data_IF_385999092648
#
_entry.id   IF_385999092648
#
_cell.length_a   1.000
_cell.length_b   1.000
_cell.length_c   1.000
_cell.angle_alpha   90.00
_cell.angle_beta   90.00
_cell.angle_gamma   90.00
#
_symmetry.space_group_name_H-M   'P 1'
#
loop_
_entity.id
_entity.type
_entity.pdbx_description
1 polymer ?
#
# COMPACT_ATOMS: atom_id res chain seq x y z
N UNK A 1 -20.91 -6.13 -6.97
CA UNK A 1 -22.34 -5.34 -7.22
C UNK A 1 -22.36 -4.34 -7.50
N UNK A 2 -23.24 -3.92 -8.51
CA UNK A 2 -23.49 -2.92 -9.00
C UNK A 2 -23.79 -1.77 -8.26
N UNK A 3 -23.14 -0.85 -8.49
CA UNK A 3 -23.33 0.62 -8.36
C UNK A 3 -25.52 0.87 -8.46
N UNK A 4 -26.17 0.54 -8.86
CA UNK A 4 -27.52 0.33 -8.94
C UNK A 4 -27.95 -0.23 -8.09
N UNK A 5 -27.35 -0.98 -7.08
CA UNK A 5 -27.67 -1.95 -5.93
C UNK A 5 -27.97 -1.18 -4.21
N UNK A 6 -26.64 0.26 -4.62
CA UNK A 6 -26.76 0.88 -3.56
C UNK A 6 -26.95 2.65 -3.37
N UNK A 7 -26.93 2.82 -5.08
CA UNK A 7 -27.29 4.20 -5.36
C UNK A 7 -27.88 5.09 -4.68
N UNK A 8 -29.67 4.35 -4.35
CA UNK A 8 -30.27 5.16 -3.51
C UNK A 8 -29.82 5.55 -2.07
N UNK A 9 -28.71 4.78 -1.04
CA UNK A 9 -28.81 4.90 -0.32
C UNK A 9 -27.10 6.08 0.05
N UNK A 10 -26.51 6.47 -1.31
CA UNK A 10 -25.59 7.49 -1.28
C UNK A 10 -25.94 8.96 -0.76
N UNK A 11 -27.53 10.07 -0.77
CA UNK A 11 -27.82 10.44 0.29
C UNK A 11 -27.79 10.78 1.60
N UNK A 12 -27.08 9.36 2.36
CA UNK A 12 -27.47 9.44 3.77
C UNK A 12 -26.19 9.08 4.30
N UNK A 13 -24.68 9.27 3.21
CA UNK A 13 -23.47 9.07 3.51
C UNK A 13 -22.94 9.90 4.01
N UNK A 14 -21.98 10.09 5.02
CA UNK A 14 -21.10 10.90 5.54
C UNK A 14 -20.22 11.63 4.25
N UNK A 15 -20.87 12.85 3.86
CA UNK A 15 -19.86 13.64 3.57
C UNK A 15 -18.66 13.91 4.01
N UNK A 16 -17.39 14.09 3.35
CA UNK A 16 -15.83 14.39 3.30
C UNK A 16 -15.39 15.12 2.67
N UNK A 17 -15.08 16.58 2.97
CA UNK A 17 -14.58 17.31 1.87
C UNK A 17 -12.94 17.20 2.29
N UNK A 18 -11.93 16.44 1.77
CA UNK A 18 -10.48 16.36 1.62
C UNK A 18 -9.49 17.51 0.76
N UNK A 19 -10.35 17.91 0.09
CA UNK A 19 -9.67 18.77 -0.50
C UNK A 19 -8.79 20.21 -0.55
N UNK A 20 -8.75 20.27 0.99
CA UNK A 20 -8.31 21.30 1.70
C UNK A 20 -8.01 20.76 3.11
N UNK A 21 -8.16 19.56 3.46
CA UNK A 21 -7.59 18.86 4.68
C UNK A 21 -6.12 18.80 4.53
N UNK A 22 -5.36 19.14 5.44
CA UNK A 22 -3.55 19.19 5.71
C UNK A 22 -3.45 17.74 6.69
N UNK A 23 -2.47 17.27 6.48
CA UNK A 23 -1.66 15.88 7.12
C UNK A 23 -2.44 14.34 7.42
N UNK A 24 -2.70 13.96 7.89
CA UNK A 24 -2.57 12.30 7.45
C UNK A 24 -4.30 11.91 7.34
N UNK A 25 -4.78 12.64 6.66
CA UNK A 25 -6.46 12.34 6.51
C UNK A 25 -6.57 10.88 5.62
N UNK A 26 -5.99 10.87 5.00
CA UNK A 26 -6.38 9.15 4.71
C UNK A 26 -6.60 8.31 5.85
N UNK A 27 -5.28 8.27 6.75
CA UNK A 27 -5.85 7.29 7.72
C UNK A 27 -6.96 7.65 8.61
N UNK A 28 -7.40 8.89 9.04
CA UNK A 28 -8.28 9.01 9.74
C UNK A 28 -9.73 8.77 8.76
N UNK A 29 -9.69 8.85 7.43
CA UNK A 29 -10.98 8.31 6.71
C UNK A 29 -10.94 6.59 7.04
N UNK A 30 -9.77 5.47 6.73
CA UNK A 30 -9.71 4.56 6.67
C UNK A 30 -10.51 3.75 7.75
N UNK A 31 -9.62 4.56 9.20
CA UNK A 31 -10.14 4.60 10.45
C UNK A 31 -11.48 4.72 10.73
N UNK A 32 -12.03 5.26 9.85
CA UNK A 32 -13.47 5.63 9.97
C UNK A 32 -14.26 4.67 9.42
N UNK A 33 -13.51 4.33 8.39
CA UNK A 33 -14.63 3.66 6.90
C UNK A 33 -14.39 1.96 7.99
N UNK A 34 -13.03 1.58 8.34
CA UNK A 34 -13.23 0.64 9.61
C UNK A 34 -14.56 0.17 10.56
N UNK A 35 -14.88 1.29 11.13
CA UNK A 35 -16.23 1.11 11.41
C UNK A 35 -17.51 1.12 11.10
N UNK A 36 -17.77 1.49 9.90
CA UNK A 36 -18.91 1.27 9.05
C UNK A 36 -19.47 -0.25 8.79
N UNK A 37 -21.12 -0.04 9.25
CA UNK A 37 -21.44 -1.60 9.24
C UNK A 37 -21.86 -1.79 7.59
N UNK A 38 -22.28 -2.81 7.02
CA UNK A 38 -22.77 -3.42 5.61
C UNK A 38 -24.26 -2.45 5.22
N UNK A 39 -23.85 -1.98 4.26
CA UNK A 39 -24.79 -0.84 3.79
C UNK A 39 -24.66 0.80 3.83
N UNK A 40 -23.58 0.66 4.76
CA UNK A 40 -23.14 2.38 5.37
C UNK A 40 -22.04 2.83 4.26
N UNK A 41 -21.94 4.14 4.65
CA UNK A 41 -20.96 4.35 3.57
C UNK A 41 -20.77 5.90 3.71
N UNK A 42 -19.67 6.34 2.78
CA UNK A 42 -18.86 8.10 3.23
C UNK A 42 -19.33 8.19 1.93
N UNK A 43 -19.07 9.32 1.42
CA UNK A 43 -19.00 10.45 0.02
C UNK A 43 -17.53 11.28 0.43
N UNK A 44 -16.60 11.01 -0.34
CA UNK A 44 -15.33 12.13 -0.75
C UNK A 44 -15.17 13.13 -1.39
N UNK A 45 -15.17 14.11 -1.65
CA UNK A 45 -14.60 15.11 -1.98
C UNK A 45 -12.99 15.58 -2.38
N UNK A 46 -12.98 15.23 -3.60
CA UNK A 46 -11.27 15.11 -3.76
C UNK A 46 -11.25 16.25 -5.45
N UNK A 47 -10.00 16.93 -5.25
CA UNK A 47 -9.44 17.42 -6.34
C UNK A 47 -9.16 16.29 -7.90
N UNK A 48 -8.73 15.51 -7.67
CA UNK A 48 -8.73 13.52 -8.22
C UNK A 48 -9.04 12.80 -8.19
N UNK A 49 -9.05 11.56 -8.82
CA UNK A 49 -9.41 10.51 -8.53
C UNK A 49 -8.27 9.85 -7.61
N UNK A 50 -8.80 9.48 -6.04
CA UNK A 50 -8.11 9.36 -5.25
C UNK A 50 -8.14 7.15 -5.15
N UNK A 51 -7.30 7.29 -6.19
CA UNK A 51 -6.73 5.92 -6.73
C UNK A 51 -6.70 4.72 -5.19
N UNK A 52 -5.45 5.41 -4.71
CA UNK A 52 -4.73 5.07 -3.55
C UNK A 52 -5.99 4.47 -2.50
N UNK A 53 -6.93 5.33 -2.70
CA UNK A 53 -8.46 5.07 -1.57
C UNK A 53 -8.95 4.05 -2.08
N UNK A 54 -9.27 4.17 -3.78
CA UNK A 54 -10.10 2.88 -3.90
C UNK A 54 -9.73 1.36 -3.43
N UNK A 55 -8.37 1.37 -3.62
CA UNK A 55 -7.62 -0.13 -3.62
C UNK A 55 -7.86 0.18 -1.68
N UNK A 56 -7.42 1.08 -1.40
CA UNK A 56 -7.84 0.89 0.24
C UNK A 56 -9.29 0.55 0.86
N UNK A 57 -10.44 0.65 0.57
CA UNK A 57 -11.31 0.61 0.78
C UNK A 57 -12.00 -0.82 0.24
N UNK A 58 -11.66 -0.85 -0.52
CA UNK A 58 -12.38 -2.51 -1.48
C UNK A 58 -11.38 -3.65 -0.38
N UNK A 59 -10.30 -3.69 0.26
CA UNK A 59 -9.58 -4.61 1.15
C UNK A 59 -10.69 -4.88 1.99
N UNK A 60 -11.31 -3.67 2.59
CA UNK A 60 -12.11 -3.90 3.88
C UNK A 60 -13.37 -4.50 3.33
N UNK A 61 -13.79 -4.37 2.13
CA UNK A 61 -14.77 -4.55 1.85
C UNK A 61 -15.85 -3.41 1.08
N UNK A 62 -15.48 -2.41 0.73
CA UNK A 62 -16.33 -1.55 0.01
C UNK A 62 -16.31 -1.35 -1.16
N UNK A 63 -17.14 -1.53 -2.44
CA UNK A 63 -17.54 -0.47 -3.46
C UNK A 63 -17.06 0.94 -3.51
N UNK A 64 -16.85 1.09 -4.65
CA UNK A 64 -16.58 2.72 -4.98
C UNK A 64 -17.82 3.07 -6.65
N UNK A 65 -18.07 4.05 -6.06
CA UNK A 65 -18.56 5.10 -7.32
C UNK A 65 -18.12 6.27 -7.72
N UNK A 66 -17.53 6.90 -8.71
CA UNK A 66 -17.09 8.08 -8.82
C UNK A 66 -17.93 8.98 -10.21
N UNK A 67 -18.52 10.40 -9.25
CA UNK A 67 -18.73 11.15 -10.38
C UNK A 67 -17.81 12.43 -10.44
N UNK A 68 -17.70 12.88 -11.37
CA UNK A 68 -16.76 13.96 -11.72
C UNK A 68 -17.91 14.94 -11.70
N UNK A 69 -17.80 15.98 -10.84
CA UNK A 69 -18.88 17.01 -11.43
C UNK A 69 -18.16 18.50 -11.82
N UNK A 70 -16.79 18.88 -11.73
CA UNK A 70 -15.98 19.69 -12.39
C UNK A 70 -14.36 19.14 -12.49
N UNK A 71 -13.58 19.77 -13.42
CA UNK A 71 -12.40 19.45 -13.40
C UNK A 71 -11.98 18.96 -12.89
N UNK A 72 -11.95 19.71 -11.22
CA UNK A 72 -11.05 19.35 -10.16
C UNK A 72 -11.87 18.73 -9.41
N UNK A 73 -13.15 18.60 -9.34
CA UNK A 73 -13.96 18.24 -8.90
C UNK A 73 -14.85 16.35 -8.57
N UNK A 74 -14.04 15.61 -7.96
CA UNK A 74 -14.62 14.62 -7.71
C UNK A 74 -15.43 13.59 -6.56
N UNK A 75 -16.26 13.71 -6.54
CA UNK A 75 -17.34 12.49 -5.72
C UNK A 75 -17.43 11.47 -5.58
N UNK A 76 -16.64 10.86 -4.83
CA UNK A 76 -16.43 9.23 -4.87
C UNK A 76 -17.17 8.31 -3.30
N UNK A 77 -17.95 8.05 -3.78
CA UNK A 77 -19.05 7.40 -2.96
C UNK A 77 -18.24 5.75 -2.46
N UNK A 78 -18.20 5.83 -1.42
CA UNK A 78 -18.19 4.08 -1.28
C UNK A 78 -19.00 4.04 -0.06
N UNK A 79 -19.33 2.44 -0.70
CA UNK A 79 -20.58 1.95 0.09
C UNK A 79 -19.61 0.44 0.54
N UNK A 80 -20.08 0.34 1.82
CA UNK A 80 -19.18 -1.53 2.04
C UNK A 80 -20.33 -2.15 2.10
N UNK A 81 -20.07 -2.99 0.97
CA UNK A 81 -20.86 -4.35 0.58
C UNK A 81 -20.85 -5.61 1.62
N UNK A 82 -19.84 -5.54 2.14
CA UNK A 82 -19.28 -6.98 2.95
C UNK A 82 -18.03 -6.50 3.93
N UNK A 83 -17.81 -7.65 4.98
CA UNK A 83 -17.17 -7.43 5.99
C UNK A 83 -16.16 -8.05 5.56
N UNK A 84 -15.19 -7.66 5.11
CA UNK A 84 -13.82 -8.35 5.13
C UNK A 84 -12.63 -8.38 6.46
N UNK A 85 -12.63 -9.28 6.71
CA UNK A 85 -11.36 -9.51 8.12
C UNK A 85 -10.42 -9.00 6.99
N UNK A 86 -10.31 -8.37 6.07
CA UNK A 86 -9.22 -8.28 5.37
C UNK A 86 -7.69 -7.65 5.96
N UNK A 87 -6.81 -8.51 6.36
CA UNK A 87 -5.16 -7.90 6.24
C UNK A 87 -4.89 -6.57 5.61
N UNK A 88 -5.17 -5.20 5.95
CA UNK A 88 -4.45 -4.27 5.31
C UNK A 88 -3.48 -4.44 4.69
N UNK A 89 -3.46 -4.26 3.09
CA UNK A 89 -2.37 -4.44 2.23
C UNK A 89 -1.44 -3.31 2.61
N UNK A 90 -0.11 -3.87 3.70
CA UNK A 90 0.87 -3.24 3.45
C UNK A 90 1.68 -2.28 2.36
N UNK A 91 2.06 -0.59 3.32
CA UNK A 91 2.73 0.03 2.60
C UNK A 91 1.81 0.85 1.32
N UNK A 92 0.94 1.06 1.78
CA UNK A 92 -0.36 1.76 0.02
C UNK A 92 0.82 3.20 0.16
N UNK A 93 -0.10 3.44 -1.09
CA UNK A 93 0.85 4.96 -1.48
C UNK A 93 0.39 5.74 -1.14
N UNK A 94 -0.35 6.19 0.25
CA UNK A 94 -1.27 6.93 0.85
C UNK A 94 -0.43 8.02 1.09
N UNK A 95 0.44 8.55 1.16
CA UNK A 95 1.82 9.27 1.52
C UNK A 95 1.47 10.38 -0.14
N UNK A 96 0.95 10.16 -1.09
CA UNK A 96 0.94 10.27 -2.20
C UNK A 96 -0.69 11.26 -2.76
N UNK A 97 -1.43 10.96 -1.78
CA UNK A 97 -2.71 11.78 -1.14
C UNK A 97 -1.98 12.95 -0.23
N UNK A 98 -1.56 13.23 -0.03
CA UNK A 98 -0.48 14.54 0.54
C UNK A 98 -0.07 15.68 -0.26
N UNK A 99 0.00 15.22 -1.77
CA UNK A 99 1.10 16.14 -2.42
C UNK A 99 0.15 17.03 -3.16
N UNK A 100 -0.77 17.37 -2.86
CA UNK A 100 -2.10 18.47 -3.12
C UNK A 100 -1.76 19.34 -2.14
N UNK A 101 -1.20 19.73 -1.18
CA UNK A 101 -0.98 20.11 -0.47
C UNK A 101 0.45 21.20 -1.24
N UNK A 102 1.37 20.64 -1.99
CA UNK A 102 2.63 21.28 -2.82
C UNK A 102 1.62 21.96 -4.03
N UNK A 103 1.06 21.18 -4.59
CA UNK A 103 0.37 21.55 -5.82
C UNK A 103 -0.43 20.56 -6.25
N UNK A 104 -1.60 20.84 -7.05
CA UNK A 104 -2.75 19.98 -6.99
C UNK A 104 -2.59 18.90 -8.09
N UNK A 105 -2.52 19.84 -9.28
CA UNK A 105 -1.45 18.70 -10.68
C UNK A 105 -0.44 18.04 -10.20
N UNK A 106 0.68 18.41 -9.38
CA UNK A 106 1.84 17.29 -8.75
C UNK A 106 0.93 16.38 -8.45
N UNK A 107 0.09 16.24 -7.39
CA UNK A 107 -0.72 15.22 -6.77
C UNK A 107 -1.46 14.12 -7.81
N UNK A 108 -2.16 14.49 -8.59
CA UNK A 108 -3.09 14.16 -9.51
C UNK A 108 -2.14 13.32 -10.45
N UNK A 109 -0.68 13.89 -10.99
CA UNK A 109 0.80 13.61 -11.95
C UNK A 109 1.53 12.35 -11.01
N UNK A 110 1.26 12.28 -9.42
CA UNK A 110 1.89 10.99 -8.95
C UNK A 110 0.95 9.91 -8.75
N UNK A 111 -0.26 10.59 -8.32
CA UNK A 111 -1.38 9.02 -8.51
C UNK A 111 -1.11 8.54 -9.39
N UNK A 112 -1.46 9.14 -10.88
CA UNK A 112 -1.77 8.68 -12.23
C UNK A 112 0.11 7.82 -12.23
N UNK A 113 1.12 8.36 -12.17
CA UNK A 113 1.77 7.94 -12.19
C UNK A 113 2.14 6.10 -11.78
N UNK A 114 1.49 6.56 -10.14
CA UNK A 114 2.07 5.33 -9.69
C UNK A 114 0.86 4.26 -10.27
N UNK A 115 -0.46 4.57 -10.12
CA UNK A 115 -1.30 3.34 -10.64
C UNK A 115 -0.55 2.62 -12.31
N UNK A 116 -0.42 3.89 -12.87
CA UNK A 116 0.00 3.35 -14.44
C UNK A 116 1.65 2.49 -14.47
N UNK A 117 2.50 2.70 -13.00
CA UNK A 117 3.25 1.64 -13.06
C UNK A 117 2.92 0.84 -12.39
N UNK A 118 2.08 0.09 -11.41
CA UNK A 118 2.13 -0.73 -10.48
C UNK A 118 0.72 -1.96 -10.62
N UNK A 119 -0.17 -0.63 -11.31
CA UNK A 119 -1.80 -1.29 -11.41
C UNK A 119 -2.34 -1.36 -12.54
N UNK A 120 -1.40 -1.26 -13.70
CA UNK A 120 -2.03 -0.94 -15.24
C UNK A 120 -1.71 -2.67 -15.93
N UNK A 121 -3.13 -2.93 -16.46
CA UNK A 121 -3.38 -4.27 -16.98
C UNK A 121 -2.38 -4.59 -17.91
N UNK A 122 -1.41 -3.71 -18.66
CA UNK A 122 -0.53 -3.93 -19.63
C UNK A 122 0.76 -4.30 -19.00
N UNK A 123 1.38 -4.50 -17.80
CA UNK A 123 1.83 -5.17 -17.04
C UNK A 123 2.20 -6.67 -17.32
N UNK A 124 3.66 -7.32 -18.36
CA UNK A 124 3.78 -8.53 -18.50
C UNK A 124 4.46 -9.30 -17.47
N UNK A 125 5.58 -8.30 -16.61
CA UNK A 125 5.97 -9.09 -15.34
C UNK A 125 5.11 -9.31 -14.19
N UNK A 126 4.89 -10.43 -13.02
CA UNK A 126 3.94 -10.80 -12.31
C UNK A 126 4.32 -9.64 -10.99
N UNK A 127 3.52 -9.35 -10.18
CA UNK A 127 3.45 -8.36 -9.32
C UNK A 127 4.61 -8.29 -8.67
N UNK A 128 5.07 -9.62 -8.22
CA UNK A 128 6.01 -10.11 -6.97
C UNK A 128 7.34 -10.21 -7.86
N UNK A 129 7.28 -10.34 -8.80
CA UNK A 129 8.83 -9.95 -9.75
C UNK A 129 8.91 -8.27 -10.07
N UNK A 130 7.59 -8.03 -9.97
CA UNK A 130 8.30 -6.35 -10.06
C UNK A 130 8.48 -5.73 -8.47
N UNK A 131 8.17 -6.39 -7.70
CA UNK A 131 8.34 -5.85 -6.54
C UNK A 131 10.02 -6.23 -5.91
N UNK A 132 10.21 -7.84 -6.27
CA UNK A 132 11.53 -8.07 -6.64
C UNK A 132 12.53 -6.91 -7.03
N UNK A 133 12.69 -6.99 -7.89
CA UNK A 133 13.31 -5.53 -8.98
C UNK A 133 12.96 -4.39 -8.45
N UNK A 134 12.00 -3.60 -7.51
CA UNK A 134 12.21 -2.94 -6.93
C UNK A 134 13.05 -2.44 -5.71
N UNK A 135 13.02 -3.49 -5.27
CA UNK A 135 13.88 -4.53 -4.11
C UNK A 135 15.15 -3.75 -4.22
N UNK A 136 15.73 -4.79 -5.44
CA UNK A 136 17.09 -4.45 -5.83
C UNK A 136 17.56 -3.48 -6.35
N UNK A 137 16.62 -2.60 -7.06
CA UNK A 137 16.83 -1.43 -7.38
C UNK A 137 17.02 -0.19 -6.14
N UNK A 138 15.99 -0.06 -5.01
CA UNK A 138 15.97 0.50 -4.04
C UNK A 138 17.46 -0.01 -3.22
N UNK A 139 17.89 -1.27 -2.84
CA UNK A 139 18.70 -1.30 -2.27
C UNK A 139 20.33 -0.38 -2.94
N UNK A 140 20.70 -1.07 -4.60
CA UNK A 140 21.22 -0.32 -5.11
C UNK A 140 21.56 1.08 -5.20
N UNK A 141 20.53 1.87 -4.77
CA UNK A 141 19.83 3.43 -4.36
C UNK A 141 20.46 3.90 -2.84
N UNK A 142 20.91 2.91 -1.89
CA UNK A 142 21.07 2.77 -0.67
C UNK A 142 19.72 3.06 0.12
N UNK A 143 18.67 3.49 -0.37
CA UNK A 143 17.42 3.52 0.03
C UNK A 143 16.50 2.19 0.72
N UNK A 144 16.96 1.28 1.72
CA UNK A 144 17.05 0.10 2.86
C UNK A 144 15.27 0.37 3.19
N UNK A 145 14.89 1.61 3.73
CA UNK A 145 13.83 1.86 3.87
C UNK A 145 12.59 1.41 2.54
N UNK A 146 13.16 1.67 1.33
CA UNK A 146 11.98 1.40 0.53
C UNK A 146 12.22 0.14 0.41
N UNK A 147 13.54 -0.58 -0.21
CA UNK A 147 13.63 -2.18 -0.03
C UNK A 147 13.05 -2.94 1.07
N UNK A 148 13.08 -2.70 2.01
CA UNK A 148 12.75 -3.04 3.05
C UNK A 148 10.68 -3.42 3.04
N UNK A 149 10.43 -2.01 2.52
CA UNK A 149 8.80 -1.79 2.53
C UNK A 149 8.45 -3.37 0.92
N UNK A 150 9.63 -3.10 0.11
CA UNK A 150 9.15 -3.85 -1.33
C UNK A 150 9.43 -5.58 -1.27
N UNK A 151 10.26 -6.10 0.36
CA UNK A 151 10.66 -7.23 0.71
C UNK A 151 9.25 -7.40 1.52
N UNK A 152 8.69 -6.79 2.79
CA UNK A 152 7.43 -7.18 2.91
C UNK A 152 6.16 -7.26 2.38
N UNK A 153 5.93 -6.55 0.95
CA UNK A 153 4.57 -6.40 0.03
C UNK A 153 5.21 -7.82 -0.57
N UNK A 154 6.30 -8.25 -1.15
CA UNK A 154 6.30 -9.57 -1.70
C UNK A 154 6.00 -10.81 -1.16
N UNK A 155 6.31 -10.99 0.39
CA UNK A 155 5.83 -11.75 1.00
C UNK A 155 4.70 -11.90 1.36
N UNK A 156 3.75 -10.53 1.49
CA UNK A 156 2.25 -11.01 1.79
C UNK A 156 1.84 -10.97 0.72
N UNK A 157 2.39 -10.41 -0.69
CA UNK A 157 1.54 -11.09 -1.71
C UNK A 157 1.76 -12.51 -2.33
N UNK A 158 2.50 -13.48 -1.33
CA UNK A 158 2.68 -14.83 -1.99
C UNK A 158 3.98 -15.50 -2.34
N UNK A 159 5.08 -14.64 -2.34
CA UNK A 159 6.17 -14.95 -2.83
C UNK A 159 7.04 -15.63 -2.04
N UNK A 160 7.32 -16.89 -2.59
CA UNK A 160 8.65 -17.71 -1.56
C UNK A 160 9.91 -17.40 -0.90
N UNK A 161 10.18 -17.87 -0.02
CA UNK A 161 10.80 -16.62 0.82
C UNK A 161 12.17 -17.54 -0.24
N UNK A 162 12.47 -18.59 -0.68
CA UNK A 162 13.17 -18.97 -2.07
C UNK A 162 13.69 -18.12 -2.76
N UNK A 163 13.11 -17.53 -3.46
CA UNK A 163 13.02 -16.37 -4.32
C UNK A 163 14.10 -14.89 -3.43
N UNK A 164 13.78 -14.95 -2.54
CA UNK A 164 14.26 -13.86 -1.86
C UNK A 164 16.11 -14.46 -1.42
N UNK A 165 16.32 -15.86 -1.24
CA UNK A 165 17.69 -16.35 -0.97
C UNK A 165 18.37 -16.08 -1.92
N UNK A 166 17.73 -16.20 -3.72
CA UNK A 166 18.56 -16.17 -4.87
C UNK A 166 18.88 -13.95 -4.91
N UNK A 167 18.01 -13.22 -4.12
CA UNK A 167 18.62 -12.07 -4.36
C UNK A 167 19.38 -11.67 -3.41
N UNK A 168 19.39 -12.02 -2.29
CA UNK A 168 20.35 -11.91 -0.87
C UNK A 168 21.90 -12.24 -1.80
N UNK A 169 21.98 -13.22 -2.35
CA UNK A 169 22.96 -13.86 -2.91
C UNK A 169 23.40 -12.65 -3.67
N UNK A 170 22.43 -12.36 -5.28
CA UNK A 170 22.80 -11.48 -5.89
C UNK A 170 22.95 -10.11 -5.77
N UNK A 171 22.96 -9.79 -4.28
CA UNK A 171 23.07 -8.29 -3.94
C UNK A 171 24.31 -8.41 -3.15
N UNK A 172 24.43 -9.61 -2.68
CA UNK A 172 26.30 -9.86 -1.76
C UNK A 172 27.18 -9.95 -3.15
N UNK A 173 26.90 -10.18 -3.99
CA UNK A 173 27.45 -10.67 -5.31
C UNK A 173 27.65 -9.40 -6.17
N UNK A 174 27.01 -8.44 -6.60
CA UNK A 174 26.94 -7.15 -7.37
C UNK A 174 27.31 -6.44 -6.71
N UNK A 175 26.57 -6.00 -4.87
CA UNK A 175 27.43 -4.24 -4.35
C UNK A 175 28.80 -5.35 -3.29
N UNK A 176 29.45 -6.35 -3.25
CA UNK A 176 30.14 -6.80 -2.25
C UNK A 176 30.30 -7.09 -0.82
N UNK A 177 30.53 -8.12 -0.84
CA UNK A 177 30.56 -9.27 0.76
C UNK A 177 30.62 -7.90 1.89
N UNK A 178 31.41 -6.68 1.30
CA UNK A 178 31.91 -5.52 2.34
C UNK A 178 30.73 -4.34 2.92
N UNK A 179 30.18 -4.13 1.69
CA UNK A 179 28.70 -3.56 1.44
C UNK A 179 28.06 -4.24 2.23
N UNK A 180 27.79 -5.42 1.90
CA UNK A 180 26.62 -6.73 2.87
C UNK A 180 26.67 -6.26 3.86
N UNK A 181 27.65 -6.61 4.27
CA UNK A 181 28.30 -6.67 5.64
C UNK A 181 28.33 -5.73 6.32
N UNK A 182 28.69 -4.05 6.13
CA UNK A 182 28.32 -3.03 6.67
C UNK A 182 27.02 -2.64 6.39
N UNK A 183 26.22 -2.37 5.20
CA UNK A 183 25.25 -1.74 5.18
C UNK A 183 23.66 -2.45 4.89
N UNK A 184 24.29 -3.92 4.57
CA UNK A 184 22.84 -4.35 3.92
C UNK A 184 22.60 -5.41 5.82
N UNK A 185 23.45 -5.93 5.95
CA UNK A 185 23.67 -6.64 7.05
C UNK A 185 22.72 -5.93 8.11
N UNK A 186 23.32 -4.97 9.03
CA UNK A 186 22.52 -4.71 9.97
C UNK A 186 21.01 -3.90 9.75
N UNK A 187 20.83 -3.31 8.08
CA UNK A 187 19.62 -2.63 8.02
C UNK A 187 18.46 -3.36 8.09
N UNK A 188 16.98 -3.24 8.43
CA UNK A 188 16.09 -3.59 8.60
C UNK A 188 15.40 -4.02 7.45
N UNK A 189 15.77 -4.04 6.01
CA UNK A 189 15.81 -5.18 5.14
C UNK A 189 16.26 -6.32 5.40
N UNK A 190 17.45 -6.70 5.85
CA UNK A 190 17.83 -7.88 6.24
C UNK A 190 17.10 -8.61 7.44
N UNK A 191 16.80 -7.54 8.62
CA UNK A 191 16.05 -7.86 9.67
C UNK A 191 14.59 -8.45 9.84
N UNK A 192 14.09 -8.10 8.30
CA UNK A 192 13.02 -8.84 7.96
C UNK A 192 12.90 -9.96 7.07
N UNK A 193 14.11 -10.06 6.40
CA UNK A 193 14.60 -11.18 5.58
C UNK A 193 14.65 -12.61 6.93
N UNK A 194 15.53 -12.02 7.74
CA UNK A 194 16.02 -12.97 9.07
C UNK A 194 14.78 -13.68 9.60
N UNK A 195 13.69 -12.34 9.70
CA UNK A 195 12.52 -12.98 10.61
C UNK A 195 11.92 -13.80 9.86
N UNK A 196 10.90 -13.93 8.59
CA UNK A 196 10.75 -14.39 7.91
C UNK A 196 11.89 -16.35 7.73
N UNK A 197 12.92 -16.30 7.36
CA UNK A 197 14.08 -17.57 7.46
C UNK A 197 13.63 -18.17 8.66
N UNK A 198 13.37 -17.28 9.59
CA UNK A 198 13.54 -17.72 11.46
C UNK A 198 12.08 -18.78 11.50
N UNK A 199 11.20 -18.06 11.47
CA UNK A 199 9.70 -18.41 11.34
C UNK A 199 9.24 -19.60 10.78
N UNK A 200 9.81 -19.56 9.18
CA UNK A 200 9.75 -20.74 8.85
C UNK A 200 10.27 -21.55 9.18
N UNK A 201 11.19 -21.61 9.53
CA UNK A 201 12.24 -23.03 9.93
C UNK A 201 11.38 -23.52 11.71
N UNK A 202 10.90 -22.55 11.98
CA UNK A 202 10.26 -22.71 12.89
C UNK A 202 8.64 -23.72 12.76
N UNK A 203 8.45 -23.58 11.66
CA UNK A 203 7.32 -24.15 11.09
C UNK A 203 5.88 -23.01 11.43
N UNK A 204 6.13 -21.76 11.26
CA UNK A 204 4.85 -20.77 11.47
C UNK A 204 3.92 -20.86 10.43
N UNK A 205 2.74 -20.68 10.43
CA UNK A 205 2.15 -20.18 9.74
C UNK A 205 2.15 -18.99 8.96
N UNK A 206 2.45 -18.81 7.79
CA UNK A 206 2.42 -17.59 6.71
C UNK A 206 1.52 -16.35 7.47
N UNK A 207 0.52 -16.56 7.73
CA UNK A 207 -0.31 -15.30 8.08
C UNK A 207 0.34 -15.00 9.44
N UNK A 208 0.61 -15.47 10.15
CA UNK A 208 1.68 -15.65 11.84
C UNK A 208 2.57 -14.53 11.41
N UNK A 209 3.31 -15.55 10.28
CA UNK A 209 4.63 -14.10 9.72
C UNK A 209 4.38 -12.71 9.32
N UNK A 210 3.76 -13.06 8.42
CA UNK A 210 2.69 -11.47 7.64
C UNK A 210 2.18 -10.84 8.70
N UNK A 211 2.23 -10.69 9.91
CA UNK A 211 1.57 -10.36 10.95
C UNK A 211 2.95 -9.78 11.48
N UNK A 212 3.74 -10.75 11.66
CA UNK A 212 4.61 -9.99 12.56
C UNK A 212 5.38 -9.11 12.03
N UNK A 213 5.90 -9.41 10.52
CA UNK A 213 6.10 -8.39 9.58
C UNK A 213 5.66 -6.90 9.97
N UNK A 214 4.20 -6.68 9.53
CA UNK A 214 3.37 -5.50 9.51
C UNK A 214 3.72 -4.79 10.83
N UNK A 215 3.75 -5.74 11.60
CA UNK A 215 3.79 -5.05 13.35
C UNK A 215 5.47 -4.81 13.27
N UNK A 216 6.27 -5.16 12.99
CA UNK A 216 7.71 -4.91 13.37
C UNK A 216 8.48 -4.15 12.11
N UNK A 217 7.84 -4.37 11.14
CA UNK A 217 8.62 -3.66 9.77
C UNK A 217 7.51 -2.65 8.99
N UNK A 218 6.24 -2.85 9.42
CA UNK A 218 5.35 -1.85 8.84
C UNK A 218 4.87 -0.48 8.98
N UNK A 219 4.16 0.09 9.22
CA UNK A 219 4.12 1.47 8.86
C UNK A 219 3.79 1.95 10.08
N UNK A 220 3.83 1.22 11.08
CA UNK A 220 4.13 1.66 12.59
C UNK A 220 5.49 1.63 12.52
N UNK A 221 6.19 1.24 11.96
CA UNK A 221 8.19 1.30 12.65
C UNK A 221 8.57 2.58 12.02
N UNK A 222 9.61 3.35 13.53
CA UNK A 222 9.40 4.80 13.05
C UNK A 222 10.86 4.58 11.16
N UNK A 223 11.54 3.59 11.75
CA UNK A 223 12.55 3.01 10.67
C UNK A 223 12.31 2.74 9.28
N UNK A 224 10.96 2.22 9.56
CA UNK A 224 10.29 1.69 7.97
C UNK A 224 9.21 2.89 7.28
N UNK A 225 8.48 3.58 8.50
CA UNK A 225 7.16 4.28 8.21
C UNK A 225 7.43 5.04 7.32
N UNK A 226 6.60 6.02 6.60
CA UNK A 226 6.55 7.13 6.09
C UNK A 226 5.65 8.67 6.16
N UNK A 227 4.77 8.32 7.17
CA UNK A 227 3.58 8.55 7.51
C UNK A 227 3.77 9.20 9.13
#
# INVERSE_FOLDING_TARGET
MSYEAWRDKTNGFRKVDVRHLQGNFAAGLIQAAARLEVGEGLEVVQTFEPHPLYAALENLGFEHHTEQTAETEFHVFFCRTEKKEGEEAPFRPLALLNYPMIDEKLGKIAVDFWETTWQSPRRTLPYETRLLLSLANAVGAGRMRQASRELVKAYVHGLDSAALDDVFELLAWNQGIGFFSSEIGPSPLFQAYKLIKTQEGQGKERSEICRALKEKFGEKNPEIGVM
#
